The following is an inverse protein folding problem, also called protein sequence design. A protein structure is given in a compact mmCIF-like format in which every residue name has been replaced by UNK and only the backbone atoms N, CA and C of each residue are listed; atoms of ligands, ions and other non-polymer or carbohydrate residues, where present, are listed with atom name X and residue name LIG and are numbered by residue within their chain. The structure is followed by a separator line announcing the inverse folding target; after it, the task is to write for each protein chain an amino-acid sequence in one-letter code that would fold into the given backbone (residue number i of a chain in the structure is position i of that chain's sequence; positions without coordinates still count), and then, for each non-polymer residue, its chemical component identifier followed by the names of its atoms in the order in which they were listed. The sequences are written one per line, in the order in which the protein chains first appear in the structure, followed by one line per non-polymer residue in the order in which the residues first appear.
data_IF_190516723702
#
_entry.id   IF_190516723702
#
_cell.length_a   1.000
_cell.length_b   1.000
_cell.length_c   1.000
_cell.angle_alpha   90.00
_cell.angle_beta   90.00
_cell.angle_gamma   90.00
#
_symmetry.space_group_name_H-M   'P 1'
#
loop_
_entity.id
_entity.type
_entity.pdbx_description
1 polymer ?
#
# COMPACT_ATOMS: atom_id res chain seq x y z
N UNK A 1 -11.98 1.85 30.17
CA UNK A 1 -12.24 0.28 30.72
C UNK A 1 -13.51 0.20 30.04
N UNK A 2 -13.72 -0.31 29.22
CA UNK A 2 -14.94 -0.64 28.92
C UNK A 2 -14.97 -2.30 29.05
N UNK A 3 -16.17 -2.42 29.92
CA UNK A 3 -16.43 -3.65 30.04
C UNK A 3 -17.93 -3.83 28.74
N UNK A 4 -17.49 -4.26 28.63
CA UNK A 4 -18.35 -5.50 27.61
C UNK A 4 -19.29 -6.18 28.34
N UNK A 5 -20.56 -5.84 28.79
CA UNK A 5 -21.68 -6.52 29.13
C UNK A 5 -22.49 -6.16 28.30
N UNK A 6 -22.37 -7.11 27.10
CA UNK A 6 -23.48 -7.35 25.90
C UNK A 6 -24.61 -8.18 26.27
N UNK A 7 -24.48 -9.22 26.98
CA UNK A 7 -25.59 -10.03 26.81
C UNK A 7 -26.68 -9.64 27.56
N UNK A 8 -27.68 -8.98 27.20
CA UNK A 8 -29.17 -9.27 27.59
C UNK A 8 -29.59 -10.56 27.10
N UNK A 9 -29.72 -11.20 27.90
CA UNK A 9 -30.82 -12.77 27.65
C UNK A 9 -31.90 -12.30 26.61
N UNK A 10 -31.34 -12.88 25.44
CA UNK A 10 -33.05 -12.95 24.48
C UNK A 10 -33.99 -13.73 25.40
N UNK A 11 -35.14 -13.08 24.87
CA UNK A 11 -36.52 -13.91 25.62
C UNK A 11 -36.31 -14.87 24.89
N UNK A 12 -37.17 -15.93 25.74
CA UNK A 12 -37.38 -17.38 25.21
C UNK A 12 -38.31 -17.01 23.74
N UNK A 13 -37.95 -17.22 22.81
CA UNK A 13 -38.86 -17.33 21.85
C UNK A 13 -38.90 -19.10 21.57
N UNK A 14 -40.52 -19.70 21.81
CA UNK A 14 -40.93 -20.75 21.18
C UNK A 14 -40.41 -20.78 20.40
N UNK A 15 -39.77 -22.05 19.48
CA UNK A 15 -39.78 -22.03 17.90
C UNK A 15 -41.52 -22.65 17.53
N UNK A 16 -42.06 -21.49 16.83
CA UNK A 16 -43.21 -21.99 15.91
C UNK A 16 -42.66 -22.60 14.81
N UNK A 17 -43.17 -23.93 14.83
CA UNK A 17 -42.64 -24.29 13.40
C UNK A 17 -43.27 -23.61 12.36
N UNK A 18 -42.66 -23.30 11.07
CA UNK A 18 -43.25 -23.08 10.17
C UNK A 18 -43.49 -24.64 9.51
N UNK A 19 -44.61 -25.09 9.13
CA UNK A 19 -45.02 -26.03 8.23
C UNK A 19 -44.65 -25.65 6.71
N UNK A 20 -43.86 -26.20 6.60
CA UNK A 20 -43.53 -26.69 4.60
C UNK A 20 -43.77 -25.66 4.18
N UNK A 21 -42.51 -24.44 3.51
CA UNK A 21 -42.14 -23.99 2.94
C UNK A 21 -40.53 -24.70 2.12
N UNK A 22 -41.28 -25.65 1.59
CA UNK A 22 -39.80 -26.12 0.21
C UNK A 22 -39.50 -24.77 -0.59
N UNK A 23 -38.43 -24.21 0.35
CA UNK A 23 -38.11 -23.13 -0.28
C UNK A 23 -37.26 -23.96 -1.19
N UNK A 24 -36.77 -23.69 -2.68
CA UNK A 24 -36.14 -24.12 -3.40
C UNK A 24 -34.67 -23.55 -3.05
N UNK A 25 -33.49 -24.26 -2.30
CA UNK A 25 -32.43 -24.20 -2.03
C UNK A 25 -31.41 -23.57 -3.05
N UNK A 26 -32.01 -23.65 -4.71
CA UNK A 26 -31.42 -23.26 -5.89
C UNK A 26 -31.52 -21.61 -5.76
N UNK A 27 -32.38 -20.59 -5.58
CA UNK A 27 -32.33 -19.69 -4.92
C UNK A 27 -31.69 -18.84 -3.79
N UNK A 28 -30.72 -19.80 -2.80
CA UNK A 28 -29.99 -19.22 -2.01
C UNK A 28 -28.63 -18.91 -2.39
N UNK A 29 -28.26 -19.87 -4.10
CA UNK A 29 -27.16 -19.28 -4.72
C UNK A 29 -26.97 -17.74 -5.04
N UNK A 30 -26.45 -16.85 -3.47
CA UNK A 30 -26.43 -15.25 -3.70
C UNK A 30 -25.94 -15.22 -5.17
N UNK A 31 -27.30 -14.41 -5.80
CA UNK A 31 -26.53 -13.78 -6.75
C UNK A 31 -25.57 -12.55 -6.41
N UNK A 32 -24.61 -12.48 -5.83
CA UNK A 32 -23.72 -11.32 -6.11
C UNK A 32 -23.72 -10.75 -7.53
N UNK A 33 -24.20 -9.25 -7.25
CA UNK A 33 -24.35 -9.05 -8.43
C UNK A 33 -22.69 -8.97 -9.46
N UNK A 34 -23.19 -9.21 -10.90
CA UNK A 34 -21.86 -9.05 -11.88
C UNK A 34 -21.20 -7.54 -12.08
N UNK A 35 -20.13 -7.91 -11.74
CA UNK A 35 -19.31 -6.21 -11.84
C UNK A 35 -18.60 -6.23 -12.78
N UNK A 36 -18.75 -5.37 -13.75
CA UNK A 36 -17.38 -4.92 -14.37
C UNK A 36 -16.36 -5.23 -13.83
N UNK A 37 -15.45 -5.14 -14.44
CA UNK A 37 -13.91 -5.34 -14.41
C UNK A 37 -13.65 -4.01 -13.54
N UNK A 38 -14.09 -2.90 -14.34
CA UNK A 38 -13.84 -1.45 -13.91
C UNK A 38 -14.54 -0.97 -12.72
N UNK A 39 -15.65 -1.92 -12.76
CA UNK A 39 -16.05 -1.13 -11.03
C UNK A 39 -15.99 -2.05 -10.31
N UNK A 40 -15.14 -3.45 -10.02
CA UNK A 40 -14.46 -4.08 -9.27
C UNK A 40 -12.67 -3.30 -9.20
N UNK A 41 -12.00 -2.69 -9.99
CA UNK A 41 -11.31 -2.11 -8.96
C UNK A 41 -11.48 -0.95 -8.60
N UNK A 42 -13.03 -0.38 -9.13
CA UNK A 42 -13.23 0.88 -8.55
C UNK A 42 -13.42 0.84 -7.55
N UNK A 43 -14.33 -0.32 -6.98
CA UNK A 43 -14.14 -1.07 -5.11
C UNK A 43 -12.58 -0.91 -4.72
N UNK A 44 -11.78 -1.48 -5.33
CA UNK A 44 -10.37 -1.61 -5.03
C UNK A 44 -9.97 -0.30 -4.51
N UNK A 45 -10.36 0.51 -4.97
CA UNK A 45 -9.40 2.06 -5.24
C UNK A 45 -10.19 2.96 -3.65
N UNK A 46 -11.70 2.58 -4.02
CA UNK A 46 -12.85 3.43 -2.88
C UNK A 46 -12.00 2.61 -1.82
N UNK A 47 -11.70 1.48 -1.59
CA UNK A 47 -11.35 1.18 -0.47
C UNK A 47 -10.28 1.52 0.27
N UNK A 48 -8.95 1.52 -0.57
CA UNK A 48 -8.02 2.08 -0.43
C UNK A 48 -8.00 3.95 0.47
N UNK A 49 -8.52 4.50 -0.58
CA UNK A 49 -8.66 5.76 -0.03
C UNK A 49 -9.41 6.13 1.13
N UNK A 50 -9.96 5.40 1.43
CA UNK A 50 -11.03 5.01 2.45
C UNK A 50 -10.19 4.63 3.90
N UNK A 51 -9.67 3.74 3.84
CA UNK A 51 -8.88 2.61 4.69
C UNK A 51 -7.39 3.21 4.99
N UNK A 52 -6.87 3.50 3.69
CA UNK A 52 -5.13 4.32 3.81
C UNK A 52 -5.00 5.92 3.20
N UNK A 53 -5.85 6.97 3.75
CA UNK A 53 -6.18 8.16 3.22
C UNK A 53 -4.68 8.52 3.18
N UNK A 54 -3.32 8.21 4.65
CA UNK A 54 -2.11 9.06 4.59
C UNK A 54 -1.69 8.78 3.86
N UNK A 55 -0.24 9.91 4.42
CA UNK A 55 1.23 9.45 3.91
C UNK A 55 1.89 8.49 5.02
N UNK A 56 2.48 7.62 4.34
CA UNK A 56 3.28 6.97 5.43
C UNK A 56 5.17 6.96 5.15
N UNK A 57 5.45 6.79 6.34
CA UNK A 57 7.19 6.68 6.24
C UNK A 57 7.36 5.63 6.16
N UNK A 58 7.86 5.01 5.48
CA UNK A 58 8.78 3.73 4.93
C UNK A 58 10.22 3.65 4.70
N UNK A 59 11.00 2.56 5.81
CA UNK A 59 12.39 2.48 5.24
C UNK A 59 12.67 1.40 3.97
N UNK A 60 13.01 1.40 2.90
CA UNK A 60 13.19 0.57 1.84
C UNK A 60 14.65 0.42 1.59
N UNK A 61 15.06 -0.22 0.38
CA UNK A 61 16.02 -0.65 -0.49
C UNK A 61 15.44 -0.53 -2.06
N UNK A 62 16.26 0.65 -2.70
CA UNK A 62 15.67 0.66 -4.11
C UNK A 62 16.32 -0.58 -4.69
N UNK A 63 15.29 -1.18 -5.38
CA UNK A 63 16.24 -2.20 -6.60
C UNK A 63 16.38 -1.60 -8.21
N UNK A 64 15.64 -0.56 -8.19
CA UNK A 64 15.23 -0.28 -9.53
C UNK A 64 15.35 0.87 -9.43
N UNK A 65 15.77 2.07 -10.68
CA UNK A 65 15.20 3.41 -10.26
C UNK A 65 15.34 4.11 -11.88
N UNK A 66 14.29 4.60 -12.39
CA UNK A 66 14.70 5.26 -13.67
C UNK A 66 13.36 6.39 -13.65
N UNK A 67 14.08 7.63 -14.57
CA UNK A 67 13.59 8.38 -14.33
C UNK A 67 13.28 8.21 -16.48
N UNK A 68 11.71 8.82 -15.91
CA UNK A 68 10.86 9.19 -17.71
C UNK A 68 10.04 9.77 -18.10
N UNK A 69 10.68 10.97 -18.46
CA UNK A 69 9.27 12.21 -18.60
C UNK A 69 9.62 13.26 -17.14
N UNK A 70 10.81 13.22 -16.64
CA UNK A 70 11.33 13.99 -15.60
C UNK A 70 9.74 12.98 -14.38
N UNK A 71 9.65 12.10 -14.61
CA UNK A 71 8.55 11.13 -13.15
C UNK A 71 9.99 10.59 -12.96
N UNK A 72 10.22 9.59 -11.90
CA UNK A 72 10.75 8.86 -11.04
C UNK A 72 9.70 7.75 -10.76
N UNK A 73 10.05 6.44 -11.39
CA UNK A 73 9.78 4.98 -11.05
C UNK A 73 11.01 4.19 -10.04
N UNK A 74 10.32 3.70 -9.14
CA UNK A 74 11.43 3.19 -8.43
C UNK A 74 10.62 1.46 -8.37
N UNK A 75 11.71 0.59 -7.98
CA UNK A 75 10.97 -0.94 -7.48
C UNK A 75 11.85 -0.87 -6.09
N UNK A 76 11.15 -0.94 -5.17
CA UNK A 76 11.41 -0.81 -3.43
C UNK A 76 11.61 -2.27 -3.02
N UNK A 77 12.60 -2.53 -2.24
CA UNK A 77 12.80 -4.52 -1.73
C UNK A 77 12.98 -3.71 -0.13
N UNK A 78 12.46 -5.08 0.83
CA UNK A 78 13.07 -5.14 1.28
C UNK A 78 13.37 -6.46 1.38
N UNK A 79 14.74 -6.70 3.03
CA UNK A 79 15.56 -8.03 2.44
C UNK A 79 15.64 -8.47 4.24
N UNK A 80 15.64 -9.34 4.44
CA UNK A 80 15.63 -10.32 5.76
C UNK A 80 17.49 -10.12 6.05
N UNK A 81 18.32 -10.06 6.95
CA UNK A 81 19.92 -10.01 7.47
C UNK A 81 20.07 -11.31 6.55
N UNK A 82 20.97 -11.35 5.70
CA UNK A 82 21.73 -12.15 5.76
C UNK A 82 21.68 -13.63 4.57
N UNK A 83 19.70 -12.78 3.73
CA UNK A 83 19.05 -13.24 2.86
C UNK A 83 19.28 -12.28 1.30
N UNK A 84 19.54 -12.58 0.28
CA UNK A 84 19.50 -12.00 -0.72
C UNK A 84 17.92 -11.82 -1.64
N UNK A 85 17.05 -12.54 -1.03
CA UNK A 85 15.53 -12.98 -1.27
C UNK A 85 15.00 -11.60 -0.34
N UNK A 86 14.36 -10.99 -1.23
CA UNK A 86 13.44 -9.94 -0.53
C UNK A 86 12.65 -10.46 0.14
N UNK A 87 11.59 -9.78 1.06
CA UNK A 87 10.70 -10.82 1.92
C UNK A 87 9.56 -9.51 1.37
N UNK A 88 9.56 -8.04 0.86
CA UNK A 88 8.39 -7.35 0.27
C UNK A 88 9.11 -6.80 -0.79
N UNK A 89 8.24 -5.92 -1.62
CA UNK A 89 8.29 -5.31 -2.85
C UNK A 89 7.32 -4.85 -3.09
N UNK A 90 7.59 -3.48 -4.31
CA UNK A 90 6.43 -2.59 -4.23
C UNK A 90 6.96 -1.80 -5.29
N UNK A 91 6.33 -1.56 -5.94
CA UNK A 91 6.36 0.09 -6.82
C UNK A 91 6.14 0.70 -6.41
N UNK A 92 6.86 1.95 -7.00
CA UNK A 92 6.50 3.66 -6.43
C UNK A 92 7.05 4.68 -7.26
N UNK A 93 6.21 5.42 -7.56
CA UNK A 93 6.45 6.73 -8.55
C UNK A 93 6.37 7.60 -7.93
N UNK A 94 6.94 8.55 -8.00
CA UNK A 94 7.65 10.60 -7.52
C UNK A 94 7.17 10.87 -9.16
N UNK A 95 6.12 11.57 -8.73
CA UNK A 95 5.26 12.84 -10.06
C UNK A 95 6.43 13.89 -9.79
N UNK A 96 6.57 14.59 -11.76
CA UNK A 96 7.74 15.29 -11.79
C UNK A 96 7.53 16.43 -10.51
N UNK A 97 5.94 17.15 -10.66
CA UNK A 97 5.88 18.16 -9.85
C UNK A 97 6.78 17.87 -8.49
N UNK A 98 6.79 17.16 -7.76
CA UNK A 98 7.64 16.49 -7.08
C UNK A 98 9.24 16.31 -7.17
N UNK A 99 9.28 15.36 -7.97
CA UNK A 99 10.33 14.58 -8.26
C UNK A 99 11.68 15.83 -8.40
N UNK A 100 11.65 16.71 -8.86
CA UNK A 100 12.52 17.06 -9.70
C UNK A 100 13.17 18.56 -7.84
N UNK A 101 12.34 18.71 -7.06
CA UNK A 101 12.76 18.91 -5.66
C UNK A 101 12.93 17.82 -4.59
N UNK A 102 12.52 16.76 -4.67
CA UNK A 102 13.18 15.76 -4.44
C UNK A 102 14.54 15.58 -4.47
N UNK A 103 14.74 15.01 -5.61
CA UNK A 103 16.12 14.61 -6.19
C UNK A 103 17.12 15.31 -6.05
N UNK A 104 16.67 17.30 -6.02
CA UNK A 104 17.68 18.47 -5.90
C UNK A 104 18.01 18.02 -4.83
N UNK A 105 17.42 18.38 -3.67
CA UNK A 105 17.66 17.92 -2.04
C UNK A 105 18.38 17.11 -1.53
N UNK A 106 18.11 15.86 -2.55
CA UNK A 106 18.65 14.55 -1.97
C UNK A 106 20.12 14.53 -2.69
N UNK A 107 20.26 14.92 -3.84
CA UNK A 107 21.78 14.64 -4.80
C UNK A 107 22.65 16.21 -3.54
N UNK A 108 22.17 17.02 -3.16
CA UNK A 108 22.85 18.53 -2.31
C UNK A 108 23.27 18.01 -0.94
N UNK A 109 21.99 16.55 -0.61
CA UNK A 109 22.86 16.40 0.83
C UNK A 109 23.61 15.21 0.81
N UNK A 110 23.28 14.13 -0.44
CA UNK A 110 24.13 12.82 -0.61
C UNK A 110 25.10 13.39 -1.55
N UNK A 111 25.09 13.73 -2.50
CA UNK A 111 26.14 13.72 -3.25
C UNK A 111 25.79 12.57 -4.80
N UNK A 112 24.82 12.04 -4.32
CA UNK A 112 24.33 10.98 -5.46
C UNK A 112 22.75 10.96 -6.13
N UNK A 113 22.58 10.93 -6.60
CA UNK A 113 21.30 10.29 -7.07
C UNK A 113 20.27 9.06 -6.34
N UNK A 114 19.52 8.60 -6.08
CA UNK A 114 18.55 7.85 -5.74
C UNK A 114 18.94 6.89 -6.81
N UNK A 115 19.50 5.76 -6.17
CA UNK A 115 20.04 4.63 -7.63
C UNK A 115 20.24 3.32 -7.00
N UNK A 116 19.65 2.45 -7.59
CA UNK A 116 19.94 0.91 -6.77
C UNK A 116 20.90 0.54 -6.13
N UNK A 117 20.38 -0.30 -4.47
CA UNK A 117 21.11 -0.70 -3.75
C UNK A 117 21.31 0.70 -2.49
N UNK A 118 20.58 1.34 -2.66
CA UNK A 118 20.65 2.20 -1.54
C UNK A 118 19.16 1.77 -0.99
N UNK A 119 19.80 2.20 0.87
CA UNK A 119 18.65 2.34 1.76
C UNK A 119 17.74 4.03 1.85
N UNK A 120 16.79 3.92 1.70
CA UNK A 120 16.19 5.30 1.69
C UNK A 120 14.82 5.14 2.59
N UNK A 121 14.42 6.00 3.59
CA UNK A 121 13.40 6.78 3.55
C UNK A 121 12.15 7.23 3.23
N UNK A 122 11.25 7.19 3.00
CA UNK A 122 10.38 7.62 1.87
C UNK A 122 8.63 7.80 2.60
N UNK A 123 8.25 8.89 2.20
CA UNK A 123 7.14 9.27 2.61
C UNK A 123 6.53 8.61 1.35
N UNK A 124 5.22 7.76 1.18
CA UNK A 124 4.62 7.43 0.38
C UNK A 124 2.94 7.47 0.73
N UNK A 125 2.44 7.23 -0.36
CA UNK A 125 0.30 7.34 -0.24
C UNK A 125 0.19 6.20 -1.35
N UNK A 126 -0.70 5.59 -0.69
CA UNK A 126 -1.41 4.31 -1.47
C UNK A 126 -2.05 4.80 -2.66
N UNK A 127 -2.48 4.15 -3.37
CA UNK A 127 -2.89 4.70 -5.57
C UNK A 127 -2.78 3.25 -6.10
N UNK A 128 -4.33 3.39 -6.28
CA UNK A 128 -4.72 1.97 -7.12
C UNK A 128 -5.52 2.92 -8.46
N UNK A 129 -5.06 2.65 -9.61
CA UNK A 129 -5.67 3.28 -10.80
C UNK A 129 -6.31 1.75 -11.73
N UNK A 130 -7.66 2.14 -11.80
CA UNK A 130 -8.57 0.83 -12.42
C UNK A 130 -7.56 0.18 -13.79
N UNK A 131 -6.79 1.37 -14.63
CA UNK A 131 -5.97 0.62 -15.72
C UNK A 131 -4.89 0.05 -15.20
N UNK A 132 -4.04 0.71 -14.47
CA UNK A 132 -2.54 0.47 -14.38
C UNK A 132 -2.30 -0.62 -12.33
N UNK A 133 -3.13 -0.39 -11.96
CA UNK A 133 -3.02 -1.41 -10.87
C UNK A 133 -2.64 -0.30 -9.75
N UNK A 134 -1.66 -0.74 -8.74
CA UNK A 134 -1.64 -0.48 -7.60
C UNK A 134 -0.07 -0.24 -7.68
N UNK A 135 -0.03 1.22 -6.42
CA UNK A 135 1.33 1.83 -7.05
C UNK A 135 1.25 2.09 -5.49
N UNK A 136 2.58 2.86 -5.05
CA UNK A 136 2.91 4.06 -3.78
C UNK A 136 3.24 5.11 -4.29
N UNK A 137 2.88 6.16 -3.97
CA UNK A 137 3.20 7.43 -5.23
C UNK A 137 4.14 8.01 -3.90
N UNK A 138 5.48 8.37 -4.21
CA UNK A 138 6.42 8.77 -3.15
C UNK A 138 6.29 10.65 -3.20
N UNK A 139 5.98 10.90 -1.89
CA UNK A 139 5.71 12.47 -1.55
C UNK A 139 6.61 13.01 -1.45
N UNK A 140 7.60 12.37 -0.47
CA UNK A 140 8.93 12.32 0.15
C UNK A 140 10.40 12.00 -0.10
N UNK A 141 11.46 12.55 0.28
CA UNK A 141 12.79 11.50 0.69
C UNK A 141 13.21 12.03 1.43
N UNK A 142 13.40 11.57 3.09
CA UNK A 142 14.49 11.80 3.79
C UNK A 142 15.78 11.65 3.12
N UNK A 143 16.81 12.69 2.67
CA UNK A 143 18.28 12.35 2.37
C UNK A 143 19.51 12.14 3.97
N UNK A 144 18.80 12.00 5.00
CA UNK A 144 19.84 12.31 6.12
C UNK A 144 19.54 10.58 6.76
N UNK A 145 18.38 9.85 6.19
CA UNK A 145 18.65 8.42 6.55
C UNK A 145 19.07 7.53 5.83
N UNK A 146 19.48 8.29 4.25
CA UNK A 146 20.40 7.70 3.35
C UNK A 146 21.85 8.09 4.21
N UNK A 147 21.91 9.28 4.28
CA UNK A 147 23.20 9.88 4.77
C UNK A 147 23.76 8.74 5.52
N UNK A 148 23.23 8.82 6.91
CA UNK A 148 23.46 7.41 8.16
C UNK A 148 23.60 6.37 7.60
N UNK A 149 23.07 5.59 6.71
CA UNK A 149 23.26 4.46 6.08
C UNK A 149 24.57 4.53 5.58
N UNK A 150 25.12 5.50 4.55
CA UNK A 150 25.99 5.56 3.61
C UNK A 150 27.33 5.64 4.84
N UNK A 151 27.16 6.01 5.86
CA UNK A 151 28.66 6.29 6.99
C UNK A 151 28.63 5.05 7.86
N UNK A 152 27.45 4.38 8.19
CA UNK A 152 27.77 3.28 8.51
C UNK A 152 28.66 2.43 7.66
N UNK A 153 28.32 2.21 6.72
CA UNK A 153 29.22 1.06 5.19
C UNK A 153 30.70 1.77 5.12
N UNK A 154 30.70 2.79 5.71
CA UNK A 154 31.98 3.09 5.53
C UNK A 154 33.41 2.75 6.77
N UNK A 155 32.68 2.30 7.66
CA UNK A 155 33.30 2.16 8.58
C UNK A 155 33.71 0.51 8.96
#
# INVERSE_FOLDING_TARGET
MSTFSLFSQPANIEPTTPSNLSADTSDLVSHSPILSLFELNNMVRDTLECSMPDSYWVQAEISEAREVRSHCYMELVEKDEGSATPIARASAKCWSSKWQRIKAAFIKATGEMPHPGMKVLLSVSANFHEAYGFSWIVDDIDPSYTLGDMARKRL
#
